data_IF_494786071307
#
_entry.id   IF_494786071307
#
_cell.length_a   1.000
_cell.length_b   1.000
_cell.length_c   1.000
_cell.angle_alpha   90.00
_cell.angle_beta   90.00
_cell.angle_gamma   90.00
#
_symmetry.space_group_name_H-M   'P 1'
#
loop_
_entity.id
_entity.type
_entity.pdbx_description
1 polymer ?
#
# COMPACT_ATOMS: atom_id res chain seq x y z
N UNK A 1 -9.54 -20.29 -0.81
CA UNK A 1 -8.16 -19.82 0.32
C UNK A 1 -9.22 -18.88 0.98
N UNK A 2 -8.75 -18.75 1.86
CA UNK A 2 -9.09 -18.01 2.78
C UNK A 2 -8.13 -16.65 2.75
N UNK A 3 -8.08 -15.93 2.33
CA UNK A 3 -6.99 -14.61 2.60
C UNK A 3 -7.32 -14.16 3.76
N UNK A 4 -6.42 -13.58 4.36
CA UNK A 4 -6.26 -12.61 6.16
C UNK A 4 -6.98 -11.63 5.91
N UNK A 5 -7.90 -11.31 6.51
CA UNK A 5 -8.21 -9.97 6.41
C UNK A 5 -7.42 -8.46 6.41
N UNK A 6 -7.82 -7.64 5.91
CA UNK A 6 -7.02 -6.50 5.54
C UNK A 6 -6.61 -6.29 7.34
N UNK A 7 -5.18 -5.59 7.80
CA UNK A 7 -5.04 -4.94 8.87
C UNK A 7 -5.04 -3.29 8.70
N UNK A 8 -5.66 -2.80 9.59
CA UNK A 8 -5.51 -1.82 9.78
C UNK A 8 -4.58 -1.46 10.97
N UNK A 9 -3.37 -0.21 10.93
CA UNK A 9 -2.90 0.24 11.62
C UNK A 9 -3.21 2.17 12.16
N UNK A 10 -3.56 2.46 12.86
CA UNK A 10 -3.12 3.84 13.41
C UNK A 10 -2.85 4.51 14.54
N UNK A 11 -1.78 5.66 14.04
CA UNK A 11 -1.11 6.21 15.03
C UNK A 11 -1.15 7.91 14.89
N UNK A 12 -1.81 8.26 16.11
CA UNK A 12 -1.90 10.06 15.21
C UNK A 12 -2.54 10.20 14.25
N UNK A 13 -2.17 10.78 13.54
CA UNK A 13 -2.73 11.00 12.43
C UNK A 13 -2.57 10.65 11.33
N UNK A 14 -1.83 9.26 11.62
CA UNK A 14 -0.93 8.36 10.30
C UNK A 14 -1.72 7.16 10.30
N UNK A 15 -2.30 6.60 9.13
CA UNK A 15 -3.18 5.76 9.17
C UNK A 15 -2.44 4.59 7.93
N UNK A 16 -1.98 3.44 8.24
CA UNK A 16 -1.44 2.13 7.25
C UNK A 16 -2.47 1.35 6.78
N UNK A 17 -3.05 0.48 6.07
CA UNK A 17 -3.77 -0.60 5.30
C UNK A 17 -2.66 -1.60 5.36
N UNK A 18 -2.41 -2.53 5.74
CA UNK A 18 -1.28 -3.59 5.40
C UNK A 18 -2.62 -4.79 4.60
N UNK A 19 -2.35 -4.91 3.39
CA UNK A 19 -3.54 -5.91 2.64
C UNK A 19 -2.64 -7.16 1.82
N UNK A 20 -3.12 -7.81 1.14
CA UNK A 20 -2.34 -9.19 0.47
C UNK A 20 -2.12 -8.38 -1.07
N UNK A 21 -1.26 -8.80 -2.14
CA UNK A 21 -1.28 -8.65 -3.65
C UNK A 21 -2.39 -9.64 -3.77
N UNK A 22 -3.18 -8.56 -5.02
CA UNK A 22 -4.35 -9.17 -5.23
C UNK A 22 -4.30 -10.04 -7.00
N UNK A 23 -5.09 -10.57 -7.63
CA UNK A 23 -5.02 -11.25 -8.41
C UNK A 23 -5.55 -10.22 -9.60
N UNK A 24 -5.34 -10.76 -11.06
CA UNK A 24 -6.00 -9.61 -11.60
C UNK A 24 -7.35 -9.97 -12.29
N UNK A 25 -7.93 -11.33 -11.57
CA UNK A 25 -9.59 -11.10 -11.21
C UNK A 25 -10.33 -10.49 -9.96
N UNK A 26 -8.99 -10.45 -9.11
CA UNK A 26 -9.66 -9.50 -8.00
C UNK A 26 -9.37 -8.24 -7.78
N UNK A 27 -9.01 -8.00 -8.89
CA UNK A 27 -8.50 -6.14 -8.64
C UNK A 27 -9.65 -5.15 -8.59
N UNK A 28 -10.57 -5.50 -9.40
CA UNK A 28 -11.44 -4.78 -8.98
C UNK A 28 -12.58 -4.55 -7.43
N UNK A 29 -12.86 -5.53 -6.81
CA UNK A 29 -12.52 -5.93 -5.42
C UNK A 29 -11.85 -5.27 -4.53
N UNK A 30 -10.46 -5.47 -4.81
CA UNK A 30 -8.97 -4.53 -4.02
C UNK A 30 -9.70 -3.37 -4.21
N UNK A 31 -9.83 -2.74 -5.70
CA UNK A 31 -9.88 -1.52 -5.49
C UNK A 31 -11.07 -0.76 -4.48
N UNK A 32 -12.36 -1.82 -4.63
CA UNK A 32 -13.43 -0.85 -4.09
C UNK A 32 -13.01 -0.95 -2.21
N UNK A 33 -12.34 -1.80 -2.05
CA UNK A 33 -11.61 -1.87 -0.48
C UNK A 33 -10.60 -0.87 -0.02
N UNK A 34 -9.90 -0.66 -1.09
CA UNK A 34 -9.14 0.63 -0.85
C UNK A 34 -9.69 1.65 -0.88
N UNK A 35 -10.48 2.01 -1.25
CA UNK A 35 -11.52 3.32 -1.43
C UNK A 35 -12.01 3.22 -0.35
N UNK A 36 -12.73 1.90 -0.02
CA UNK A 36 -13.97 1.88 1.54
C UNK A 36 -12.89 2.36 2.81
N UNK A 37 -11.55 2.23 2.65
CA UNK A 37 -10.53 1.88 3.68
C UNK A 37 -10.16 4.03 3.41
N UNK A 38 -10.30 4.72 2.39
CA UNK A 38 -10.17 6.18 1.88
C UNK A 38 -8.40 6.28 2.03
N UNK A 39 -7.64 4.74 1.34
CA UNK A 39 -6.59 4.58 0.77
C UNK A 39 -6.20 5.72 -0.50
N UNK A 40 -5.27 6.64 -0.62
CA UNK A 40 -4.94 7.46 -1.54
C UNK A 40 -3.89 7.38 -2.37
N UNK A 41 -2.82 6.33 -1.16
CA UNK A 41 -1.67 5.61 -2.23
C UNK A 41 -1.43 4.16 -1.58
N UNK A 42 -1.05 3.52 -2.69
CA UNK A 42 -0.81 2.27 -2.43
C UNK A 42 0.78 1.85 -2.60
N UNK A 43 1.69 1.26 -1.70
CA UNK A 43 3.14 1.13 -2.12
C UNK A 43 3.20 -0.31 -2.12
N UNK A 44 3.50 -0.85 -3.14
CA UNK A 44 4.23 -2.23 -3.13
C UNK A 44 5.34 -2.38 -3.09
N UNK A 45 5.80 -2.90 -2.12
CA UNK A 45 7.33 -3.31 -1.61
C UNK A 45 7.73 -4.75 -1.76
N UNK A 46 7.15 -5.44 -3.15
CA UNK A 46 7.53 -6.60 -3.83
C UNK A 46 7.48 -6.37 -5.14
N UNK A 47 7.86 -7.30 -6.08
CA UNK A 47 8.15 -7.30 -7.66
C UNK A 47 5.64 -7.19 -7.62
N UNK A 48 6.14 -6.15 -8.39
CA UNK A 48 4.62 -5.95 -9.44
C UNK A 48 4.41 -7.42 -10.13
N UNK A 49 3.03 -8.04 -9.63
CA UNK A 49 2.32 -8.96 -10.54
C UNK A 49 1.13 -8.68 -11.35
N UNK A 50 1.01 -7.37 -11.12
CA UNK A 50 -0.80 -6.98 -11.52
C UNK A 50 -0.44 -5.43 -12.28
N UNK A 51 -1.16 -5.12 -13.45
CA UNK A 51 -1.35 -3.38 -13.88
C UNK A 51 -1.96 -2.75 -12.96
N UNK A 52 -1.14 -1.80 -12.79
CA UNK A 52 -1.27 -0.24 -11.79
C UNK A 52 -2.56 0.58 -12.31
N UNK A 53 -2.30 0.46 -13.74
CA UNK A 53 -3.59 1.18 -14.59
C UNK A 53 -4.65 1.51 -13.97
N UNK A 54 -5.48 0.32 -13.54
CA UNK A 54 -7.14 0.52 -13.02
C UNK A 54 -7.10 0.95 -11.56
N UNK A 55 -5.56 0.68 -10.41
CA UNK A 55 -6.05 1.61 -9.75
C UNK A 55 -5.56 2.89 -9.53
N UNK A 56 -4.45 3.26 -10.45
CA UNK A 56 -4.70 4.81 -10.95
C UNK A 56 -5.73 5.43 -11.63
N UNK A 57 -6.62 4.74 -12.13
CA UNK A 57 -7.55 5.65 -12.67
C UNK A 57 -8.86 5.86 -11.26
N UNK A 58 -8.72 5.18 -10.57
CA UNK A 58 -9.36 5.63 -8.85
C UNK A 58 -8.76 6.43 -8.32
N UNK A 59 -7.82 7.20 -8.95
CA UNK A 59 -7.51 8.14 -7.79
C UNK A 59 -6.41 7.69 -6.99
N UNK A 60 -5.97 6.47 -6.74
CA UNK A 60 -4.95 5.72 -5.90
C UNK A 60 -3.55 5.72 -6.58
N UNK A 61 -2.77 6.62 -5.60
CA UNK A 61 -1.57 6.37 -6.19
C UNK A 61 -0.63 5.56 -6.31
N UNK A 62 0.42 4.31 -7.09
CA UNK A 62 0.75 3.52 -7.19
C UNK A 62 2.18 3.49 -6.96
N UNK A 63 3.23 3.29 -5.84
CA UNK A 63 4.18 3.31 -5.56
C UNK A 63 5.02 2.29 -5.83
N UNK A 64 6.07 1.72 -6.45
CA UNK A 64 6.88 0.57 -6.94
C UNK A 64 8.23 0.83 -5.95
N UNK A 65 8.28 0.06 -4.31
CA UNK A 65 9.61 0.31 -3.83
C UNK A 65 10.00 -0.97 -3.59
N UNK A 66 10.82 -2.13 -4.67
CA UNK A 66 10.68 -3.77 -4.15
C UNK A 66 11.85 -3.59 -3.23
N UNK A 67 12.65 -4.24 -2.50
CA UNK A 67 13.67 -4.17 -1.67
C UNK A 67 13.42 -6.33 -1.61
N UNK A 68 14.77 -6.60 -0.85
CA UNK A 68 14.89 -7.91 -0.88
C UNK A 68 14.50 -8.75 0.67
N UNK A 69 14.10 -9.53 0.14
CA UNK A 69 13.04 -10.20 1.15
C UNK A 69 14.15 -10.80 2.80
N UNK A 70 13.94 -10.64 4.17
CA UNK A 70 14.65 -10.57 4.79
C UNK A 70 15.78 -9.84 4.96
N UNK A 71 15.91 -8.99 4.08
CA UNK A 71 16.96 -7.68 4.28
C UNK A 71 15.90 -6.42 4.88
N UNK A 72 16.70 -5.25 5.40
CA UNK A 72 16.35 -4.30 5.67
C UNK A 72 16.36 -3.49 4.21
N UNK A 73 15.19 -2.67 4.60
CA UNK A 73 15.36 -1.76 3.54
C UNK A 73 15.87 -0.51 2.90
N UNK A 74 16.78 -0.06 2.09
CA UNK A 74 17.69 0.59 2.15
C UNK A 74 17.46 1.77 2.46
N UNK A 75 18.61 2.56 2.72
CA UNK A 75 18.26 3.76 3.55
C UNK A 75 17.42 5.11 2.60
N UNK A 76 18.46 4.87 1.41
CA UNK A 76 16.92 5.97 0.71
C UNK A 76 15.57 5.26 0.28
N UNK A 77 15.05 4.86 0.71
CA UNK A 77 13.77 4.03 0.33
C UNK A 77 13.14 3.82 2.04
N UNK A 78 13.89 4.15 3.10
CA UNK A 78 13.33 4.32 4.37
C UNK A 78 12.69 5.88 4.18
N UNK A 79 13.87 6.96 3.28
CA UNK A 79 13.89 8.46 3.41
C UNK A 79 12.70 8.91 2.64
N UNK A 80 12.79 7.73 1.17
CA UNK A 80 11.35 8.33 0.57
C UNK A 80 10.13 8.09 1.26
N UNK A 81 10.10 6.71 2.00
CA UNK A 81 8.72 6.34 2.95
C UNK A 81 8.40 7.53 3.91
N UNK A 82 9.60 8.20 4.84
CA UNK A 82 9.30 8.75 5.79
C UNK A 82 8.54 10.35 5.05
N UNK A 83 9.57 10.60 3.96
CA UNK A 83 8.76 12.01 3.14
C UNK A 83 7.52 11.80 2.75
N UNK A 84 7.40 10.78 2.02
CA UNK A 84 6.07 9.94 1.69
C UNK A 84 5.06 10.81 2.69
N UNK A 85 4.92 9.86 3.57
CA UNK A 85 4.21 10.32 5.63
C UNK A 85 3.78 11.65 5.27
N UNK A 86 5.19 11.84 5.73
CA UNK A 86 5.19 13.20 5.59
C UNK A 86 4.48 14.57 5.13
N UNK A 87 4.25 14.34 3.91
CA UNK A 87 3.70 15.17 3.41
C UNK A 87 2.25 14.88 2.94
N UNK A 88 2.05 13.22 2.63
CA UNK A 88 0.68 12.74 2.37
C UNK A 88 -0.40 13.10 3.92
N UNK A 89 0.32 12.66 4.99
CA UNK A 89 -0.96 13.39 6.57
C UNK A 89 -1.00 14.58 6.46
N UNK A 90 -0.37 15.40 6.34
CA UNK A 90 -0.19 16.81 5.83
C UNK A 90 -1.34 17.51 5.17
N UNK A 91 -0.96 16.79 3.81
CA UNK A 91 -1.89 17.93 2.52
C UNK A 91 -3.35 16.85 2.40
N UNK A 92 -3.42 15.94 2.99
CA UNK A 92 -4.85 15.08 3.14
C UNK A 92 -4.89 14.55 4.44
N UNK A 93 -5.47 15.42 5.30
CA UNK A 93 -5.17 14.44 6.41
C UNK A 93 -6.81 13.52 6.69
N UNK A 94 -6.43 12.57 7.28
CA UNK A 94 -7.61 11.21 7.53
C UNK A 94 -7.33 10.59 6.13
N UNK A 95 -6.35 10.57 5.79
CA UNK A 95 -6.16 9.79 4.35
C UNK A 95 -5.78 8.31 4.65
N UNK A 96 -5.13 7.08 3.93
CA UNK A 96 -4.98 5.97 4.46
C UNK A 96 -3.99 5.61 3.36
N UNK A 97 -2.44 5.09 3.87
CA UNK A 97 -1.99 4.44 2.86
C UNK A 97 -1.23 3.29 2.92
N UNK A 98 -1.67 2.44 1.68
CA UNK A 98 -1.63 0.98 1.51
C UNK A 98 -0.73 0.15 1.15
N UNK A 99 0.04 -0.51 2.22
CA UNK A 99 1.04 -1.59 2.05
C UNK A 99 0.87 -2.97 1.00
N UNK A 100 1.74 -3.44 0.53
CA UNK A 100 1.29 -5.02 0.32
C UNK A 100 2.38 -5.63 -0.01
N UNK A 101 2.89 -6.81 0.32
CA UNK A 101 3.68 -7.87 -0.40
C UNK A 101 3.19 -8.42 -0.63
N UNK A 102 4.18 -9.46 -1.75
CA UNK A 102 3.38 -10.82 -2.05
C UNK A 102 2.91 -11.84 -1.00
N UNK A 103 2.95 -12.13 -0.56
CA UNK A 103 3.21 -13.30 0.75
C UNK A 103 2.18 -12.41 1.98
N UNK A 104 1.73 -11.16 1.88
CA UNK A 104 1.42 -10.79 3.26
C UNK A 104 1.95 -9.63 3.80
N UNK A 105 2.53 -10.22 5.38
CA UNK A 105 3.00 -8.90 6.57
C UNK A 105 4.41 -9.42 6.20
N UNK A 106 4.72 -9.72 5.23
CA UNK A 106 6.12 -10.55 5.13
C UNK A 106 7.76 -9.61 5.16
N UNK A 107 7.07 -8.59 5.16
CA UNK A 107 8.06 -7.19 5.06
C UNK A 107 8.02 -6.23 5.87
#
# INVERSE_FOLDING_TARGET
MNRPAPVEISYDCLRFLITHNPTNAQLGRFIEDLKNYGVNTLVRVCAATYDKTPVEQEGIHVLDWPFDDGSAPPDQLVDDWLSLLQTKFRDEPGSCVAVHCVAGLGR
#
